data_IF_442242976015
#
_entry.id   IF_442242976015
#
_cell.length_a   1.000
_cell.length_b   1.000
_cell.length_c   1.000
_cell.angle_alpha   90.00
_cell.angle_beta   90.00
_cell.angle_gamma   90.00
#
_symmetry.space_group_name_H-M   'P 1'
#
loop_
_entity.id
_entity.type
_entity.pdbx_description
1 polymer ?
#
# COMPACT_ATOMS: atom_id res chain seq x y z
N UNK A 1 -14.40 7.16 -1.94
CA UNK A 1 -13.00 6.77 -1.53
C UNK A 1 -12.34 6.12 -0.99
N UNK A 2 -12.75 5.58 0.35
CA UNK A 2 -12.03 4.48 0.56
C UNK A 2 -12.27 3.20 -0.95
N UNK A 3 -12.54 3.22 -1.45
CA UNK A 3 -13.15 2.00 -2.41
C UNK A 3 -12.29 2.05 -3.25
N UNK A 4 -11.73 3.39 -3.89
CA UNK A 4 -10.45 3.75 -4.57
C UNK A 4 -9.06 3.45 -3.91
N UNK A 5 -9.08 3.86 -3.06
CA UNK A 5 -8.08 3.37 -1.80
C UNK A 5 -7.56 1.88 -2.05
N UNK A 6 -8.88 1.15 -0.94
CA UNK A 6 -8.87 0.27 -1.02
C UNK A 6 -7.99 -0.79 -2.63
N UNK A 7 -9.28 -0.32 -3.46
CA UNK A 7 -8.39 -0.93 -5.23
C UNK A 7 -7.13 -0.79 -5.36
N UNK A 8 -6.55 0.56 -5.15
CA UNK A 8 -5.04 0.74 -5.22
C UNK A 8 -4.06 -0.17 -4.13
N UNK A 9 -4.35 -0.11 -2.75
CA UNK A 9 -3.54 -0.29 -2.07
C UNK A 9 -3.32 -2.18 -2.25
N UNK A 10 -4.93 -2.92 -2.64
CA UNK A 10 -4.74 -4.23 -2.84
C UNK A 10 -4.30 -4.57 -4.05
N UNK A 11 -4.05 -3.76 -5.35
CA UNK A 11 -3.34 -4.24 -6.43
C UNK A 11 -2.13 -4.35 -6.25
N UNK A 12 -1.55 -3.30 -5.81
CA UNK A 12 -0.39 -3.25 -5.31
C UNK A 12 0.27 -4.46 -4.24
N UNK A 13 -0.74 -4.17 -3.39
CA UNK A 13 -0.30 -5.82 -2.73
C UNK A 13 -0.11 -7.28 -3.29
N UNK A 14 -1.33 -7.32 -3.88
CA UNK A 14 -1.84 -8.72 -4.69
C UNK A 14 -0.67 -8.99 -5.65
N UNK A 15 -0.21 -7.53 -6.69
CA UNK A 15 1.13 -7.90 -7.54
C UNK A 15 2.20 -8.22 -7.06
N UNK A 16 2.72 -7.64 -5.86
CA UNK A 16 4.06 -7.49 -4.90
C UNK A 16 3.92 -9.14 -4.23
N UNK A 17 2.63 -9.75 -3.71
CA UNK A 17 2.58 -11.11 -3.25
C UNK A 17 2.46 -11.81 -4.26
N UNK A 18 1.93 -11.81 -5.35
CA UNK A 18 2.74 -12.84 -6.17
C UNK A 18 3.70 -13.04 -6.42
N UNK A 19 4.27 -12.02 -6.83
CA UNK A 19 5.34 -11.77 -7.57
C UNK A 19 6.82 -12.34 -6.59
N UNK A 20 6.68 -11.49 -5.19
CA UNK A 20 7.72 -12.01 -4.40
C UNK A 20 7.13 -13.26 -3.29
N UNK A 21 6.07 -13.75 -3.32
CA UNK A 21 5.77 -14.98 -2.92
C UNK A 21 5.34 -14.68 -1.39
N UNK A 22 4.57 -13.19 -1.11
CA UNK A 22 4.13 -12.59 0.38
C UNK A 22 2.98 -12.85 0.59
N UNK A 23 1.46 -13.65 -0.22
CA UNK A 23 0.40 -13.88 -0.19
C UNK A 23 -0.22 -14.65 1.22
N UNK A 24 0.68 -14.70 1.92
CA UNK A 24 0.73 -15.21 3.20
C UNK A 24 1.15 -14.11 4.49
N UNK A 25 1.79 -14.11 4.13
CA UNK A 25 2.34 -12.80 5.10
C UNK A 25 1.35 -11.76 4.56
N UNK A 26 0.82 -10.96 3.61
CA UNK A 26 -0.20 -9.96 3.46
C UNK A 26 -1.46 -10.99 4.40
N UNK A 27 -1.76 -11.50 4.24
CA UNK A 27 -3.04 -12.26 4.66
C UNK A 27 -3.01 -12.37 6.34
N UNK A 28 -1.78 -12.85 6.88
CA UNK A 28 -1.45 -12.22 8.13
C UNK A 28 -1.07 -11.24 9.00
N UNK A 29 -0.54 -10.24 8.05
CA UNK A 29 -1.05 -8.47 8.16
C UNK A 29 -2.64 -8.00 8.37
N UNK A 30 -3.18 -8.56 7.48
CA UNK A 30 -4.24 -7.90 7.43
C UNK A 30 -5.16 -8.40 8.56
N UNK A 31 -5.15 -9.66 9.33
CA UNK A 31 -5.77 -10.60 10.55
C UNK A 31 -4.74 -10.18 11.65
N UNK A 32 -3.81 -9.26 11.34
CA UNK A 32 -3.42 -9.09 12.85
C UNK A 32 -3.84 -7.11 13.16
N UNK A 33 -3.84 -6.64 11.89
CA UNK A 33 -4.73 -4.80 11.62
C UNK A 33 -6.36 -5.32 12.13
N UNK A 34 -6.67 -6.20 11.46
CA UNK A 34 -8.52 -6.51 12.26
C UNK A 34 -8.12 -6.65 13.75
N UNK A 35 -7.58 -6.93 14.49
CA UNK A 35 -7.69 -7.46 16.13
C UNK A 35 -7.18 -6.16 16.58
N UNK A 36 -6.12 -5.31 15.79
CA UNK A 36 -5.65 -3.54 16.51
C UNK A 36 -6.96 -3.22 16.18
N UNK A 37 -7.42 -2.83 15.27
CA UNK A 37 -8.77 -2.02 15.22
C UNK A 37 -9.79 -2.71 15.92
N UNK A 38 -9.98 -3.56 16.22
CA UNK A 38 -10.78 -3.97 17.55
C UNK A 38 -10.31 -3.87 18.94
N UNK A 39 -9.31 -3.96 19.24
CA UNK A 39 -8.62 -3.63 20.58
C UNK A 39 -8.83 -1.78 20.29
N UNK A 40 -8.32 -1.05 19.77
CA UNK A 40 -8.79 0.17 19.35
C UNK A 40 -10.37 0.86 19.61
N UNK A 41 -10.80 -0.48 18.68
CA UNK A 41 -12.57 0.47 19.36
C UNK A 41 -13.23 0.15 20.43
N UNK A 42 -12.64 -0.98 21.20
CA UNK A 42 -13.01 -1.26 22.26
C UNK A 42 -12.21 -0.24 23.19
N UNK A 43 -11.11 -0.16 23.66
CA UNK A 43 -10.55 1.37 24.03
C UNK A 43 -11.60 2.53 23.92
N UNK A 44 -11.79 3.28 22.78
CA UNK A 44 -12.57 4.18 22.44
C UNK A 44 -13.95 3.99 22.57
N UNK A 45 -14.25 3.35 22.83
CA UNK A 45 -16.02 2.82 23.47
C UNK A 45 -15.85 2.44 24.62
N UNK A 46 -15.20 2.34 25.40
CA UNK A 46 -14.80 2.17 27.25
C UNK A 46 -14.45 3.41 27.49
N UNK A 47 -14.31 4.59 27.15
CA UNK A 47 -13.69 5.85 27.24
C UNK A 47 -15.18 7.01 27.63
N UNK A 48 -15.60 6.50 28.80
CA UNK A 48 -16.55 7.31 29.19
C UNK A 48 -16.18 8.44 30.21
N UNK A 49 -14.54 7.84 30.78
CA UNK A 49 -14.35 8.74 32.12
C UNK A 49 -12.50 9.62 31.95
N UNK A 50 -11.82 9.32 30.79
CA UNK A 50 -10.61 9.93 30.64
C UNK A 50 -11.01 11.46 30.90
N UNK A 51 -10.43 12.19 31.81
CA UNK A 51 -9.59 13.26 31.97
C UNK A 51 -8.95 13.91 31.06
N UNK A 52 -9.60 14.64 29.74
CA UNK A 52 -8.93 15.25 28.37
C UNK A 52 -7.84 16.15 28.59
N UNK A 53 -6.66 15.73 28.80
CA UNK A 53 -5.78 16.67 28.94
C UNK A 53 -5.90 17.83 27.81
N UNK A 54 -5.96 18.94 28.62
CA UNK A 54 -6.42 20.04 27.41
C UNK A 54 -5.57 20.28 26.15
N UNK A 55 -5.79 19.62 25.38
CA UNK A 55 -5.11 20.24 23.58
C UNK A 55 -6.37 20.90 22.98
N UNK A 56 -5.54 21.80 22.71
CA UNK A 56 -6.68 22.97 22.07
C UNK A 56 -7.73 22.43 21.55
N UNK A 57 -8.84 22.97 22.38
CA UNK A 57 -10.11 22.50 21.61
C UNK A 57 -10.81 22.67 19.86
N UNK A 58 -10.68 22.07 19.51
CA UNK A 58 -10.99 21.93 17.94
C UNK A 58 -12.64 22.10 18.40
N UNK A 59 -12.70 24.01 17.84
CA UNK A 59 -14.21 23.40 17.48
C UNK A 59 -15.49 22.23 16.88
N UNK A 60 -16.17 21.73 17.61
CA UNK A 60 -16.66 20.40 17.31
C UNK A 60 -17.45 20.60 15.82
N UNK A 61 -17.65 22.03 15.41
CA UNK A 61 -18.11 22.30 13.94
C UNK A 61 -17.01 21.63 13.18
N UNK A 62 -15.64 21.53 13.12
CA UNK A 62 -14.82 21.20 12.17
C UNK A 62 -14.63 19.72 12.27
N UNK A 63 -15.25 19.09 13.27
CA UNK A 63 -15.26 17.87 13.32
C UNK A 63 -16.81 17.35 12.64
N UNK A 64 -17.59 17.77 12.33
CA UNK A 64 -18.84 17.57 11.69
C UNK A 64 -18.48 18.09 10.13
N UNK A 65 -17.74 18.70 9.92
CA UNK A 65 -17.26 19.21 8.56
C UNK A 65 -16.22 18.51 7.37
N UNK A 66 -16.37 16.90 8.12
CA UNK A 66 -14.92 16.38 7.18
C UNK A 66 -16.10 15.66 6.40
N UNK A 67 -16.24 16.13 5.59
CA UNK A 67 -16.79 15.84 4.18
C UNK A 67 -15.35 14.60 3.14
N UNK A 68 -16.23 13.45 2.71
CA UNK A 68 -15.93 12.72 2.33
C UNK A 68 -16.13 12.95 0.65
N UNK A 69 -15.55 13.80 0.32
CA UNK A 69 -16.49 13.85 -1.11
C UNK A 69 -15.65 13.43 -2.13
N UNK A 70 -16.44 12.42 -2.91
CA UNK A 70 -16.04 11.69 -3.79
C UNK A 70 -15.01 12.59 -4.79
N UNK A 71 -13.77 11.50 -4.86
CA UNK A 71 -12.60 11.87 -5.52
C UNK A 71 -13.14 12.17 -7.13
N UNK A 72 -13.44 13.04 -7.67
CA UNK A 72 -14.33 12.73 -9.55
C UNK A 72 -12.72 12.80 -10.32
N UNK A 73 -12.25 11.58 -10.44
CA UNK A 73 -11.41 11.48 -11.76
C UNK A 73 -9.78 11.80 -11.77
N UNK A 74 -9.05 11.05 -12.23
CA UNK A 74 -8.19 11.02 -12.82
C UNK A 74 -6.90 11.31 -11.40
N UNK A 75 -7.52 10.79 -10.38
CA UNK A 75 -6.09 10.79 -9.61
C UNK A 75 -4.97 9.33 -9.77
N UNK A 76 -3.95 9.54 -9.39
CA UNK A 76 -2.79 8.79 -9.03
C UNK A 76 -2.69 8.10 -7.71
N UNK A 77 -2.80 6.87 -7.60
CA UNK A 77 -2.86 6.03 -6.25
C UNK A 77 -2.40 6.38 -5.28
N UNK A 78 -1.04 7.15 -4.94
CA UNK A 78 -0.28 8.24 -4.16
C UNK A 78 -0.94 9.63 -3.99
N UNK A 79 -2.09 10.16 -4.63
CA UNK A 79 -2.82 11.02 -4.09
C UNK A 79 -3.89 11.10 -3.31
N UNK A 80 -4.34 9.23 -3.93
CA UNK A 80 -5.86 8.76 -3.52
C UNK A 80 -5.09 8.89 -1.67
N UNK A 81 -3.76 8.11 -1.39
CA UNK A 81 -3.44 7.59 -0.09
C UNK A 81 -2.91 8.57 0.50
N UNK A 82 -2.23 9.68 0.20
CA UNK A 82 -1.77 11.02 0.80
C UNK A 82 -3.37 11.99 1.47
N UNK A 83 -4.37 11.79 0.50
CA UNK A 83 -5.97 12.38 0.52
C UNK A 83 -6.45 11.66 2.02
N UNK A 84 -6.77 10.34 2.08
CA UNK A 84 -7.14 9.49 3.02
C UNK A 84 -6.36 9.72 4.55
N UNK A 85 -4.96 9.62 4.22
CA UNK A 85 -3.66 10.06 5.33
C UNK A 85 -4.39 11.14 6.10
N UNK A 86 -4.51 12.01 5.29
CA UNK A 86 -4.78 13.63 5.55
C UNK A 86 -5.88 13.67 6.34
N UNK A 87 -6.87 12.85 5.76
CA UNK A 87 -8.27 12.70 6.28
C UNK A 87 -8.47 11.91 7.58
N UNK A 88 -7.47 11.18 7.86
CA UNK A 88 -7.32 10.32 9.14
C UNK A 88 -6.79 11.16 10.37
N UNK A 89 -5.86 11.47 9.79
CA UNK A 89 -5.34 12.46 11.17
C UNK A 89 -5.91 13.74 11.35
N UNK A 90 -6.50 14.43 10.54
CA UNK A 90 -7.75 15.40 11.15
C UNK A 90 -8.87 14.89 11.74
N UNK A 91 -9.35 13.36 11.38
CA UNK A 91 -10.46 12.99 12.59
C UNK A 91 -9.73 12.14 14.31
N UNK A 92 -8.41 11.97 13.55
CA UNK A 92 -7.81 11.72 15.13
C UNK A 92 -7.76 13.21 15.72
N UNK A 93 -7.67 13.95 15.36
CA UNK A 93 -7.82 15.40 16.75
C UNK A 93 -9.31 15.14 17.02
N UNK A 94 -9.90 14.89 16.02
CA UNK A 94 -11.21 15.28 16.54
C UNK A 94 -11.98 13.99 17.89
N UNK A 95 -11.37 12.96 18.37
CA UNK A 95 -10.70 12.00 19.28
C UNK A 95 -10.28 11.83 20.32
N UNK A 96 -10.67 12.70 21.04
CA UNK A 96 -9.69 12.48 22.38
C UNK A 96 -9.39 11.61 23.17
N UNK A 97 -10.47 10.78 22.96
CA UNK A 97 -9.83 9.10 23.40
C UNK A 97 -8.85 8.56 22.42
N UNK A 98 -8.97 8.95 21.60
CA UNK A 98 -8.03 8.53 20.28
C UNK A 98 -6.14 8.21 20.64
N UNK A 99 -5.91 9.62 21.13
CA UNK A 99 -4.58 9.98 21.81
C UNK A 99 -4.16 8.70 22.71
N UNK A 100 -5.30 8.74 24.00
CA UNK A 100 -4.91 7.88 25.05
C UNK A 100 -4.94 6.78 24.51
N UNK A 101 -6.12 5.91 23.53
CA UNK A 101 -5.79 4.85 23.16
C UNK A 101 -4.70 4.66 22.38
N UNK A 102 -4.22 5.19 21.33
CA UNK A 102 -2.88 5.19 20.97
C UNK A 102 -1.81 5.02 21.67
N UNK A 103 -1.78 5.48 22.90
CA UNK A 103 -0.80 5.47 24.25
C UNK A 103 -0.90 4.21 24.45
N UNK A 104 -2.08 4.24 25.38
CA UNK A 104 -2.00 2.71 25.98
C UNK A 104 -2.15 1.10 24.69
N UNK A 105 -2.50 1.54 23.75
CA UNK A 105 -1.84 0.24 22.64
C UNK A 105 -0.13 0.43 22.43
N UNK A 106 0.48 1.22 22.55
CA UNK A 106 2.01 1.51 21.87
C UNK A 106 2.40 -0.17 22.61
N UNK A 107 2.36 -0.54 23.37
CA UNK A 107 2.74 -1.85 24.30
C UNK A 107 1.86 -3.35 23.79
N UNK A 108 0.87 -2.86 23.25
CA UNK A 108 -0.09 -3.95 22.95
C UNK A 108 0.60 -5.12 22.05
N UNK A 109 0.08 -6.36 22.17
CA UNK A 109 0.67 -7.70 21.20
C UNK A 109 0.89 -7.06 19.95
N UNK A 110 -0.82 -7.08 19.78
CA UNK A 110 -0.90 -6.72 18.54
C UNK A 110 -0.17 -5.58 17.74
N UNK A 111 0.00 -4.19 18.51
CA UNK A 111 0.73 -3.35 17.53
C UNK A 111 2.28 -3.75 17.49
N UNK A 112 2.90 -4.51 18.69
CA UNK A 112 4.36 -5.28 18.36
C UNK A 112 4.37 -6.41 16.81
N UNK A 113 3.40 -7.20 17.22
CA UNK A 113 3.22 -8.27 16.08
C UNK A 113 2.96 -7.68 14.44
N UNK A 114 2.26 -6.33 14.69
CA UNK A 114 1.87 -5.46 13.79
C UNK A 114 2.96 -4.70 13.03
N UNK A 115 3.86 -4.51 13.64
CA UNK A 115 4.87 -3.61 13.39
C UNK A 115 6.18 -4.74 13.07
N UNK A 116 6.67 -5.76 13.50
CA UNK A 116 7.12 -6.69 13.02
C UNK A 116 6.91 -7.60 11.70
N UNK A 117 5.57 -7.78 11.37
CA UNK A 117 5.16 -8.02 10.69
C UNK A 117 5.18 -7.39 9.38
N UNK A 118 5.02 -6.00 9.38
CA UNK A 118 5.80 -4.82 8.54
C UNK A 118 7.27 -4.65 8.08
N UNK A 119 8.11 -5.06 9.38
CA UNK A 119 9.30 -5.64 8.93
C UNK A 119 9.81 -6.37 7.78
N UNK A 120 9.65 -7.30 8.95
CA UNK A 120 9.34 -8.11 7.72
C UNK A 120 9.16 -8.69 6.43
N UNK A 121 7.75 -8.23 6.05
CA UNK A 121 7.07 -7.90 4.80
C UNK A 121 8.16 -7.24 3.63
N UNK A 122 8.57 -5.59 4.88
CA UNK A 122 9.71 -5.37 3.60
C UNK A 122 10.63 -5.17 3.77
N UNK A 123 11.51 -6.64 4.10
CA UNK A 123 12.78 -7.44 4.03
C UNK A 123 12.96 -7.95 3.55
N UNK A 124 11.76 -8.44 2.96
CA UNK A 124 11.35 -9.93 1.87
C UNK A 124 11.29 -9.23 0.47
N UNK A 125 10.78 -8.34 0.45
CA UNK A 125 10.41 -7.48 -0.58
C UNK A 125 11.37 -6.57 -0.95
N UNK A 126 12.55 -6.11 -0.02
CA UNK A 126 13.49 -5.66 -0.52
C UNK A 126 14.68 -6.84 -1.28
N UNK A 127 14.79 -8.23 -0.65
CA UNK A 127 14.98 -9.05 -1.05
C UNK A 127 14.66 -9.72 -2.66
N UNK A 128 13.40 -10.10 -2.62
CA UNK A 128 12.49 -9.88 -3.89
C UNK A 128 12.82 -9.13 -5.33
N UNK A 129 12.88 -8.07 -4.79
CA UNK A 129 13.48 -6.52 -5.51
C UNK A 129 15.17 -6.90 -5.97
N UNK A 130 15.89 -7.43 -5.18
CA UNK A 130 17.56 -7.62 -5.63
C UNK A 130 17.28 -8.64 -6.56
N UNK A 131 17.24 -9.65 -5.91
CA UNK A 131 16.88 -10.88 -6.99
C UNK A 131 16.31 -10.91 -8.02
N UNK A 132 15.58 -9.84 -8.26
CA UNK A 132 14.79 -9.79 -9.78
C UNK A 132 16.13 -8.47 -10.40
N UNK A 133 17.00 -7.83 -9.77
CA UNK A 133 17.43 -7.00 -10.46
C UNK A 133 18.49 -8.25 -10.78
N UNK A 134 19.20 -9.06 -10.64
CA UNK A 134 20.04 -9.69 -10.63
C UNK A 134 20.18 -10.64 -11.76
N UNK A 135 18.97 -10.82 -11.84
CA UNK A 135 18.24 -11.57 -13.43
C UNK A 135 17.89 -11.06 -14.02
N UNK A 136 17.78 -9.63 -14.10
CA UNK A 136 17.85 -8.83 -15.12
C UNK A 136 19.42 -8.62 -15.81
N UNK A 137 20.36 -8.21 -14.69
CA UNK A 137 21.63 -8.00 -15.43
C UNK A 137 22.18 -9.05 -15.44
N UNK A 138 21.67 -10.44 -15.23
CA UNK A 138 22.53 -11.39 -16.09
C UNK A 138 22.16 -11.84 -17.33
N UNK A 139 20.82 -11.72 -17.39
CA UNK A 139 19.90 -11.24 -18.23
C UNK A 139 20.71 -10.87 -19.73
N UNK A 140 21.26 -9.42 -19.48
CA UNK A 140 22.05 -8.48 -20.24
C UNK A 140 23.06 -8.66 -20.76
N UNK A 141 24.22 -9.70 -20.16
CA UNK A 141 25.51 -10.34 -20.31
C UNK A 141 25.16 -11.16 -20.85
N UNK A 142 24.17 -12.28 -21.30
CA UNK A 142 24.55 -13.00 -21.83
C UNK A 142 24.57 -12.38 -23.45
N UNK A 143 26.04 -12.58 -24.06
CA UNK A 143 26.17 -12.41 -25.48
C UNK A 143 25.77 -13.23 -26.53
N UNK A 144 25.24 -12.79 -27.52
CA UNK A 144 24.78 -13.18 -29.05
C UNK A 144 25.96 -13.83 -29.10
N UNK A 145 25.93 -15.60 -28.83
CA UNK A 145 26.81 -16.15 -29.60
C UNK A 145 25.90 -17.21 -30.45
N UNK A 146 25.66 -16.77 -31.58
CA UNK A 146 25.26 -17.77 -32.88
C UNK A 146 25.94 -17.19 -34.21
N UNK A 147 26.49 -17.15 -34.92
CA UNK A 147 26.50 -17.35 -36.09
C UNK A 147 26.45 -15.66 -37.34
N UNK A 148 27.14 -15.17 -37.46
CA UNK A 148 27.35 -14.08 -38.63
C UNK A 148 27.00 -15.22 -39.62
N UNK A 149 25.96 -15.51 -40.80
CA UNK A 149 26.15 -15.87 -42.01
C UNK A 149 25.28 -14.69 -42.98
N UNK A 150 26.39 -14.08 -43.29
CA UNK A 150 26.52 -13.60 -44.51
C UNK A 150 25.30 -13.75 -45.19
N UNK A 151 24.21 -13.05 -45.62
CA UNK A 151 22.95 -13.47 -47.13
C UNK A 151 22.98 -11.80 -47.36
N UNK A 152 23.37 -12.26 -48.99
CA UNK A 152 23.05 -11.34 -49.63
C UNK A 152 21.30 -11.06 -49.91
N UNK A 153 21.85 -9.70 -50.74
CA UNK A 153 20.43 -8.46 -50.69
C UNK A 153 19.87 -9.78 -51.84
N UNK A 154 18.07 -9.77 -51.60
CA UNK A 154 17.68 -10.31 -52.53
C UNK A 154 16.00 -9.17 -52.58
N UNK A 155 16.39 -8.71 -53.71
CA UNK A 155 14.95 -7.47 -53.78
C UNK A 155 13.91 -7.83 -54.05
N UNK A 156 12.95 -7.45 -52.91
CA UNK A 156 11.26 -8.16 -53.58
C UNK A 156 10.71 -7.58 -54.99
N UNK A 157 10.54 -9.29 -55.80
CA UNK A 157 10.26 -8.92 -56.97
C UNK A 157 8.55 -8.27 -57.28
N UNK A 158 8.63 -7.65 -57.96
CA UNK A 158 6.83 -7.12 -58.30
C UNK A 158 6.53 -7.68 -59.20
N UNK A 159 5.31 -8.09 -58.74
CA UNK A 159 3.75 -8.79 -59.23
C UNK A 159 2.61 -8.86 -59.21
N UNK A 160 2.44 -6.71 -59.67
CA UNK A 160 0.88 -6.49 -60.62
C UNK A 160 1.21 -6.92 -61.56
N UNK A 161 0.56 -7.70 -62.07
CA UNK A 161 -0.60 -7.51 -63.83
C UNK A 161 -0.95 -8.57 -63.86
N UNK A 162 -2.80 -7.81 -64.26
CA UNK A 162 -3.49 -8.47 -64.94
C UNK A 162 -3.93 -10.04 -64.25
N UNK A 163 -5.02 -10.23 -64.16
CA UNK A 163 -6.28 -10.27 -65.11
C UNK A 163 -7.88 -9.89 -64.73
#
# INVERSE_FOLDING_TARGET
MMAVHKRCTEQARNATGQTCGLNDDFRELNSIMDKRLIEFADCVSSVDTFEVEDDEEIPEAACRQISFQPIVEQITCWRTVASVRAKCLQLQRCCPSAKSCKKQGQHSEYTQALRAKHIEINRRTLECREQMQQLVDMKQESPKAHGAVSSTYEKPIDVSNSY
#
